data_IF_420204540381
#
_entry.id   IF_420204540381
#
_cell.length_a   1.000
_cell.length_b   1.000
_cell.length_c   1.000
_cell.angle_alpha   90.00
_cell.angle_beta   90.00
_cell.angle_gamma   90.00
#
_symmetry.space_group_name_H-M   'P 1'
#
loop_
_entity.id
_entity.type
_entity.pdbx_description
1 polymer ?
#
# COMPACT_ATOMS: atom_id res chain seq x y z
N UNK A 1 -11.83 -7.26 -23.88
CA UNK A 1 -11.71 -7.18 -25.21
C UNK A 1 -10.38 -7.98 -25.51
N UNK A 2 -10.57 -9.03 -26.70
CA UNK A 2 -9.14 -9.79 -27.04
C UNK A 2 -8.75 -10.06 -28.19
N UNK A 3 -8.40 -10.43 -29.19
CA UNK A 3 -7.69 -10.50 -30.47
C UNK A 3 -8.48 -11.06 -31.39
N UNK A 4 -9.34 -12.02 -30.86
CA UNK A 4 -10.50 -12.88 -31.27
C UNK A 4 -12.19 -11.92 -31.12
N UNK A 5 -11.97 -10.63 -30.19
CA UNK A 5 -13.44 -9.99 -30.14
C UNK A 5 -13.68 -9.92 -28.53
N UNK A 6 -14.37 -9.36 -28.10
CA UNK A 6 -15.54 -8.90 -26.96
C UNK A 6 -15.32 -10.56 -25.80
N UNK A 7 -15.72 -10.70 -24.87
CA UNK A 7 -15.53 -11.68 -23.97
C UNK A 7 -16.50 -11.62 -22.61
N UNK A 8 -17.34 -11.94 -22.43
CA UNK A 8 -17.95 -11.81 -21.26
C UNK A 8 -17.42 -11.56 -19.93
N UNK A 9 -16.58 -12.16 -19.16
CA UNK A 9 -16.00 -12.39 -18.38
C UNK A 9 -14.00 -12.95 -18.26
N UNK A 10 -13.31 -12.10 -17.87
CA UNK A 10 -11.72 -12.71 -17.80
C UNK A 10 -11.22 -13.27 -16.25
N UNK A 11 -10.26 -13.93 -16.67
CA UNK A 11 -9.48 -14.48 -15.29
C UNK A 11 -8.41 -14.94 -15.37
N UNK A 12 -7.23 -14.82 -14.35
CA UNK A 12 -5.93 -14.92 -14.24
C UNK A 12 -5.27 -16.68 -15.42
N UNK A 13 -4.94 -16.83 -15.81
CA UNK A 13 -3.75 -15.30 -16.14
C UNK A 13 -3.58 -14.88 -17.52
N UNK A 14 -5.19 -14.51 -17.84
CA UNK A 14 -5.18 -13.65 -19.57
C UNK A 14 -5.16 -12.32 -19.31
N UNK A 15 -4.56 -12.09 -19.84
CA UNK A 15 -4.58 -10.27 -20.36
C UNK A 15 -5.17 -9.98 -20.96
N UNK A 16 -5.74 -9.34 -20.92
CA UNK A 16 -7.60 -8.57 -22.13
C UNK A 16 -7.27 -6.95 -21.42
N UNK A 17 -8.07 -6.59 -22.41
CA UNK A 17 -8.24 -5.18 -22.86
C UNK A 17 -9.53 -5.03 -22.12
N UNK A 18 -9.73 -4.12 -21.20
CA UNK A 18 -11.34 -3.61 -20.36
C UNK A 18 -11.73 -2.13 -20.95
N UNK A 19 -12.56 -2.12 -21.67
CA UNK A 19 -13.28 -1.07 -22.16
C UNK A 19 -14.72 -0.93 -20.72
N UNK A 20 -14.45 0.38 -20.36
CA UNK A 20 -15.70 1.24 -19.29
C UNK A 20 -16.56 2.02 -20.23
N UNK A 21 -17.67 1.98 -19.45
CA UNK A 21 -19.15 2.40 -19.50
C UNK A 21 -19.23 4.37 -19.64
N UNK A 22 -17.90 4.45 -18.68
CA UNK A 22 -18.22 5.71 -17.92
C UNK A 22 -16.51 6.16 -18.63
N UNK A 23 -16.40 7.51 -18.98
CA UNK A 23 -15.25 8.37 -19.35
C UNK A 23 -14.70 8.32 -17.93
N UNK A 24 -13.84 7.30 -17.43
CA UNK A 24 -12.76 7.53 -16.00
C UNK A 24 -11.43 7.50 -16.57
N UNK A 25 -10.54 8.63 -15.92
CA UNK A 25 -9.28 8.43 -16.24
C UNK A 25 -8.53 7.16 -15.52
N UNK A 26 -8.23 6.16 -15.56
CA UNK A 26 -7.69 4.61 -14.84
C UNK A 26 -6.26 5.23 -15.22
N UNK A 27 -5.26 5.09 -14.33
CA UNK A 27 -3.80 4.85 -13.96
C UNK A 27 -3.08 4.18 -13.85
N UNK A 28 -2.24 3.56 -14.14
CA UNK A 28 -1.36 2.76 -13.43
C UNK A 28 -1.21 3.17 -11.86
N UNK A 29 -1.59 1.81 -11.46
CA UNK A 29 -1.47 1.79 -9.65
C UNK A 29 -3.08 1.88 -8.94
N UNK A 30 -3.94 2.25 -10.19
CA UNK A 30 -5.11 2.41 -9.59
C UNK A 30 -5.79 0.94 -9.79
N UNK A 31 -6.82 0.68 -8.98
CA UNK A 31 -7.30 -0.40 -8.32
C UNK A 31 -9.07 -0.83 -8.88
N UNK A 32 -9.29 -1.79 -9.77
CA UNK A 32 -10.33 -2.07 -10.29
C UNK A 32 -11.25 -3.27 -8.95
N UNK A 33 -12.40 -2.92 -7.89
CA UNK A 33 -12.65 -3.32 -7.08
C UNK A 33 -13.89 -3.80 -6.86
N UNK A 34 -14.98 -4.62 -6.03
CA UNK A 34 -16.02 -4.77 -6.34
C UNK A 34 -16.72 -3.07 -5.13
N UNK A 35 -17.65 -3.14 -5.44
CA UNK A 35 -18.22 -1.92 -4.49
C UNK A 35 -18.37 -2.88 -2.58
N UNK A 36 -18.48 -3.73 -2.40
CA UNK A 36 -18.56 -4.17 -1.16
C UNK A 36 -17.44 -4.81 -0.19
N UNK A 37 -16.19 -4.37 -1.23
CA UNK A 37 -14.77 -5.07 -0.66
C UNK A 37 -13.98 -4.03 -1.05
N UNK A 38 -13.55 -3.07 -0.70
CA UNK A 38 -13.07 -1.73 -1.10
C UNK A 38 -11.59 -2.16 0.14
N UNK A 39 -10.69 -2.16 -0.54
CA UNK A 39 -9.35 -1.85 -0.02
C UNK A 39 -9.11 -0.88 1.05
N UNK A 40 -7.79 -0.91 2.22
CA UNK A 40 -7.62 0.40 2.48
C UNK A 40 -7.14 1.57 2.16
N UNK A 41 -7.11 2.50 1.69
CA UNK A 41 -6.49 3.79 1.14
C UNK A 41 -5.78 4.19 2.45
N UNK A 42 -4.48 4.27 2.55
CA UNK A 42 -4.00 5.02 3.54
C UNK A 42 -2.59 5.27 3.14
N UNK A 43 -1.22 6.06 3.62
CA UNK A 43 0.04 6.36 3.05
C UNK A 43 0.93 5.86 4.74
N UNK A 44 0.14 5.34 5.72
CA UNK A 44 0.91 5.22 6.80
C UNK A 44 0.08 4.05 7.83
N UNK A 45 1.03 2.80 7.77
CA UNK A 45 1.03 1.82 7.55
C UNK A 45 2.19 0.75 8.59
N UNK A 46 1.55 -0.04 9.16
CA UNK A 46 2.32 -0.84 9.84
C UNK A 46 2.33 -2.04 9.23
N UNK A 47 4.42 -2.85 9.26
CA UNK A 47 4.10 -4.10 8.44
C UNK A 47 5.14 -5.00 9.22
N UNK A 48 4.91 -6.59 9.14
CA UNK A 48 6.39 -7.00 8.85
C UNK A 48 7.49 -7.28 8.02
N UNK A 49 8.87 -6.63 7.79
CA UNK A 49 9.46 -6.77 7.25
C UNK A 49 10.80 -7.75 7.27
N UNK A 50 11.05 -8.13 5.92
CA UNK A 50 12.55 -8.68 6.36
C UNK A 50 13.41 -8.14 5.22
N UNK A 51 14.83 -7.83 6.29
CA UNK A 51 16.00 -7.04 5.61
C UNK A 51 16.59 -8.24 4.63
N UNK A 52 17.21 -7.76 3.93
CA UNK A 52 17.66 -9.00 2.85
C UNK A 52 18.93 -8.18 2.24
N UNK A 53 19.30 -7.23 2.44
CA UNK A 53 20.55 -6.04 1.60
C UNK A 53 21.87 -6.55 2.89
N UNK A 54 22.90 -6.23 2.46
CA UNK A 54 24.30 -6.06 3.14
C UNK A 54 24.76 -5.36 4.26
N UNK A 55 23.85 -3.89 3.58
CA UNK A 55 23.71 -2.47 4.17
C UNK A 55 22.92 -2.73 5.06
N UNK A 56 23.23 -2.02 6.49
CA UNK A 56 22.42 -2.11 7.73
C UNK A 56 21.39 -0.60 7.38
N UNK A 57 20.12 -1.10 7.84
CA UNK A 57 18.94 -0.10 7.58
C UNK A 57 18.74 0.61 8.82
N UNK A 58 18.71 2.08 9.32
CA UNK A 58 18.34 2.71 10.11
C UNK A 58 16.73 3.64 9.68
N UNK A 59 16.74 4.00 10.98
CA UNK A 59 15.07 5.03 10.55
C UNK A 59 15.38 5.81 10.08
N UNK A 60 14.35 6.25 9.30
CA UNK A 60 14.49 7.59 8.19
C UNK A 60 14.80 7.34 7.21
N UNK A 61 15.28 6.12 6.48
CA UNK A 61 16.03 5.48 4.89
C UNK A 61 15.03 6.02 4.33
N UNK A 62 14.95 5.98 3.32
CA UNK A 62 14.02 6.38 2.05
C UNK A 62 14.25 5.20 1.08
N UNK A 63 13.37 4.52 1.04
CA UNK A 63 12.82 3.46 0.03
C UNK A 63 12.06 4.33 -1.26
N UNK A 64 12.06 2.93 -2.36
CA UNK A 64 11.08 3.06 -3.10
C UNK A 64 10.05 1.96 -3.06
N UNK A 65 9.18 1.93 -2.92
CA UNK A 65 8.11 0.66 -2.52
C UNK A 65 7.37 0.65 -3.41
N UNK A 66 7.46 -0.26 -4.12
CA UNK A 66 6.68 -1.45 -5.05
C UNK A 66 5.80 -2.51 -4.34
N UNK A 67 4.47 -1.48 -4.89
CA UNK A 67 3.45 -2.36 -4.20
C UNK A 67 2.20 -2.74 -5.41
N UNK A 68 1.83 -3.71 -5.48
CA UNK A 68 1.17 -4.46 -7.33
C UNK A 68 1.53 -3.90 -8.19
N UNK A 69 0.91 -3.05 -8.71
CA UNK A 69 1.32 -1.82 -10.27
C UNK A 69 2.50 -0.71 -9.61
N UNK A 70 1.54 -0.06 -8.62
CA UNK A 70 2.47 1.36 -7.85
C UNK A 70 3.78 0.96 -7.31
N UNK A 71 4.63 1.80 -8.16
CA UNK A 71 5.44 2.53 -7.26
C UNK A 71 5.82 4.01 -6.67
N UNK A 72 5.97 4.35 -5.57
CA UNK A 72 6.38 5.34 -4.98
C UNK A 72 7.42 5.62 -3.80
N UNK A 73 7.74 6.82 -3.56
CA UNK A 73 8.37 6.75 -1.79
C UNK A 73 7.83 6.36 -0.82
N UNK A 74 8.76 5.29 0.02
CA UNK A 74 8.36 5.08 1.26
C UNK A 74 10.07 5.73 2.40
N UNK A 75 9.40 5.58 3.54
CA UNK A 75 10.16 5.70 4.61
C UNK A 75 9.79 4.90 5.77
N UNK A 76 10.74 4.50 6.43
CA UNK A 76 10.37 3.83 7.56
C UNK A 76 10.93 4.74 8.88
N UNK A 77 9.55 5.46 9.48
CA UNK A 77 9.47 5.81 10.38
C UNK A 77 9.73 5.43 11.72
N UNK A 78 9.67 4.41 12.08
CA UNK A 78 9.75 3.78 13.24
C UNK A 78 9.96 2.05 12.76
N UNK A 79 10.96 1.81 13.90
CA UNK A 79 11.44 -0.25 13.95
C UNK A 79 10.58 -0.40 15.27
N UNK A 80 9.37 -1.27 15.22
CA UNK A 80 8.65 -1.20 16.90
C UNK A 80 9.87 -2.27 17.47
N UNK A 81 9.97 -3.32 17.21
CA UNK A 81 10.75 -4.36 17.39
C UNK A 81 11.25 -5.29 16.30
N UNK A 82 12.36 -5.90 16.77
CA UNK A 82 13.02 -6.99 15.98
C UNK A 82 12.33 -8.29 16.13
N UNK A 83 12.32 -9.18 15.15
CA UNK A 83 12.30 -10.59 15.84
C UNK A 83 12.90 -12.24 15.88
N UNK A 84 13.31 -12.41 16.92
CA UNK A 84 14.26 -13.90 16.85
C UNK A 84 13.73 -14.82 16.33
N UNK A 85 14.09 -15.25 15.09
CA UNK A 85 13.41 -16.58 14.08
C UNK A 85 13.36 -17.76 14.85
N UNK A 86 14.52 -18.06 15.90
CA UNK A 86 14.56 -19.18 16.24
C UNK A 86 13.39 -19.05 17.96
N UNK A 87 13.60 -18.35 18.17
CA UNK A 87 13.06 -17.86 20.35
C UNK A 87 11.74 -17.12 19.75
N UNK A 88 11.35 -16.76 18.60
CA UNK A 88 10.40 -15.38 18.43
C UNK A 88 10.13 -14.28 19.31
N UNK A 89 11.83 -14.37 20.27
CA UNK A 89 11.31 -13.48 21.48
C UNK A 89 11.48 -11.52 20.73
N UNK A 90 10.99 -10.71 20.71
CA UNK A 90 11.22 -9.64 20.36
C UNK A 90 12.35 -8.51 20.97
N UNK A 91 12.68 -7.92 20.42
CA UNK A 91 13.90 -7.43 20.53
C UNK A 91 14.24 -5.53 20.27
N UNK A 92 14.33 -4.69 20.74
CA UNK A 92 14.12 -3.08 20.44
C UNK A 92 16.06 -3.39 19.71
N UNK A 93 15.63 -2.11 18.82
CA UNK A 93 16.91 -2.35 17.60
C UNK A 93 16.24 -0.80 17.11
N UNK A 94 17.31 0.28 16.18
CA UNK A 94 17.12 0.80 15.65
C UNK A 94 17.62 0.79 14.50
N UNK A 95 18.16 0.00 13.99
CA UNK A 95 18.75 -0.80 12.85
C UNK A 95 18.10 -2.27 12.38
N UNK A 96 18.07 -2.32 11.08
CA UNK A 96 17.98 -3.92 10.93
C UNK A 96 18.99 -4.35 10.19
N UNK A 97 19.47 -5.66 10.17
CA UNK A 97 20.60 -5.81 9.73
C UNK A 97 20.57 -7.67 8.89
N UNK A 98 21.14 -7.86 7.82
CA UNK A 98 21.49 -9.10 6.98
C UNK A 98 20.02 -9.97 7.81
N UNK A 99 19.17 -10.46 7.12
CA UNK A 99 18.52 -11.53 7.52
C UNK A 99 16.82 -11.11 8.29
N UNK A 100 16.68 -10.08 9.49
CA UNK A 100 16.37 -9.92 10.26
C UNK A 100 15.45 -9.44 9.66
N UNK A 101 14.54 -10.05 10.64
CA UNK A 101 12.69 -9.89 10.62
C UNK A 101 12.39 -8.90 12.02
N UNK A 102 11.47 -7.72 11.91
CA UNK A 102 10.75 -7.01 12.39
C UNK A 102 9.67 -6.38 12.05
N UNK A 103 8.77 -5.67 12.72
CA UNK A 103 7.95 -4.73 13.27
C UNK A 103 8.42 -3.21 12.26
N UNK A 104 7.51 -2.63 11.91
CA UNK A 104 7.96 -1.34 11.28
C UNK A 104 6.69 -0.58 11.16
N UNK A 105 6.76 0.80 11.12
CA UNK A 105 6.02 1.73 10.72
C UNK A 105 7.04 2.51 9.24
N UNK A 106 5.49 2.70 8.41
CA UNK A 106 6.23 2.98 7.40
C UNK A 106 4.71 4.01 7.02
N UNK A 107 5.64 5.35 6.41
CA UNK A 107 4.89 6.30 5.29
C UNK A 107 4.98 6.27 4.35
N UNK A 108 4.31 6.06 3.14
CA UNK A 108 4.50 6.68 1.52
C UNK A 108 4.64 8.11 1.16
N UNK A 109 4.79 8.20 -0.13
CA UNK A 109 4.57 9.86 -0.92
C UNK A 109 3.05 9.59 -0.97
N UNK A 110 2.52 9.05 -1.70
CA UNK A 110 1.36 8.74 -2.34
C UNK A 110 0.98 7.23 -1.48
N UNK A 111 -0.61 7.62 -1.46
CA UNK A 111 -1.42 6.55 -0.97
C UNK A 111 -1.28 5.50 -1.51
N UNK A 112 -1.57 4.11 -0.69
CA UNK A 112 -1.70 2.49 -1.04
C UNK A 112 -3.18 2.27 -1.03
N UNK A 113 -3.65 1.06 -2.27
CA UNK A 113 -4.69 0.53 -1.36
C UNK A 113 -3.96 -0.72 -1.54
N UNK A 114 -4.56 -0.93 -0.02
CA UNK A 114 -4.18 -2.52 0.32
C UNK A 114 -5.02 -2.89 1.10
N UNK A 115 -5.02 -4.78 1.57
CA UNK A 115 -5.44 -4.95 2.83
C UNK A 115 -4.20 -6.15 3.45
N UNK A 116 -4.84 -6.03 4.73
CA UNK A 116 -3.61 -7.23 5.32
C UNK A 116 -3.75 -8.35 4.30
N UNK A 117 -1.74 -8.87 4.44
CA UNK A 117 -1.35 -10.06 4.09
C UNK A 117 -2.18 -10.77 4.54
N UNK A 118 -2.56 -11.20 5.80
CA UNK A 118 -3.70 -12.40 5.97
C UNK A 118 -4.56 -12.23 5.48
N UNK A 119 -5.59 -11.23 5.35
CA UNK A 119 -6.54 -11.18 4.41
C UNK A 119 -6.14 -11.76 2.88
N UNK A 120 -5.01 -10.70 1.93
CA UNK A 120 -5.29 -11.00 0.63
C UNK A 120 -3.13 -10.44 0.66
N UNK A 121 -3.02 -12.19 0.28
CA UNK A 121 -1.55 -11.90 0.11
C UNK A 121 -0.89 -11.23 -0.92
N UNK A 122 -1.35 -10.72 -1.90
CA UNK A 122 -0.94 -9.96 -3.14
C UNK A 122 -1.56 -8.76 -3.11
N UNK A 123 -2.22 -8.16 -2.34
CA UNK A 123 -2.26 -6.63 -2.18
C UNK A 123 -2.12 -6.24 -0.76
N UNK A 124 -1.50 -7.35 0.15
CA UNK A 124 -0.74 -7.04 1.40
C UNK A 124 0.73 -7.09 1.33
N UNK A 125 1.45 -7.49 0.10
CA UNK A 125 2.84 -7.56 0.30
C UNK A 125 3.16 -6.77 -0.53
N UNK A 126 4.46 -6.13 -0.25
CA UNK A 126 5.49 -4.96 -0.85
C UNK A 126 6.73 -5.39 -1.00
N UNK A 127 7.48 -4.89 -1.77
CA UNK A 127 9.03 -4.60 -1.89
C UNK A 127 9.38 -3.44 -1.59
N UNK A 128 10.83 -2.93 -0.87
CA UNK A 128 11.64 -1.73 -1.10
C UNK A 128 12.84 -2.48 -1.86
N UNK A 129 12.91 -1.21 -2.93
CA UNK A 129 13.96 -0.86 -3.53
C UNK A 129 14.95 0.10 -3.38
N UNK A 130 16.13 -0.27 -3.16
CA UNK A 130 17.24 1.04 -2.92
C UNK A 130 17.10 2.05 -4.17
N UNK A 131 16.78 3.32 -4.27
CA UNK A 131 16.86 4.23 -5.27
C UNK A 131 18.19 4.85 -6.47
N UNK A 132 18.93 4.07 -5.61
CA UNK A 132 20.34 4.30 -6.19
C UNK A 132 20.72 2.84 -7.04
N UNK A 133 20.60 2.15 -6.25
CA UNK A 133 21.51 0.83 -6.57
C UNK A 133 20.33 0.05 -7.73
N UNK A 134 19.15 0.49 -7.64
CA UNK A 134 17.30 -0.28 -8.01
C UNK A 134 17.57 -2.20 -7.46
N UNK A 135 18.70 -2.21 -6.49
CA UNK A 135 18.29 -3.68 -5.81
C UNK A 135 17.17 -3.77 -4.87
N UNK A 136 16.80 -4.57 -4.79
CA UNK A 136 15.56 -5.23 -3.95
C UNK A 136 16.44 -4.89 -2.62
N UNK A 137 16.08 -4.30 -1.45
CA UNK A 137 17.15 -4.15 -0.15
C UNK A 137 16.37 -5.08 0.62
N UNK A 138 14.63 -5.25 0.69
CA UNK A 138 13.39 -5.51 1.65
C UNK A 138 12.33 -5.95 0.98
N UNK A 139 11.58 -7.11 1.75
CA UNK A 139 9.99 -7.67 1.65
C UNK A 139 9.32 -7.42 2.53
N UNK A 140 7.73 -7.07 2.85
CA UNK A 140 7.12 -6.68 3.28
C UNK A 140 5.79 -7.18 3.54
N UNK A 141 5.04 -7.29 4.68
CA UNK A 141 3.71 -8.04 4.84
C UNK A 141 3.10 -6.89 5.82
N UNK A 142 2.27 -6.63 5.12
CA UNK A 142 1.19 -5.47 5.77
C UNK A 142 0.47 -6.28 6.63
N UNK A 143 0.49 -5.55 8.10
CA UNK A 143 -0.33 -5.62 9.10
C UNK A 143 -1.44 -5.44 8.65
N UNK A 144 -1.70 -3.88 9.06
CA UNK A 144 -2.84 -2.77 9.30
C UNK A 144 -2.53 -1.61 8.91
N UNK A 145 -3.51 -0.76 8.86
CA UNK A 145 -3.31 0.65 8.67
C UNK A 145 -2.51 1.53 9.93
N UNK A 146 -2.22 2.58 10.38
CA UNK A 146 -1.76 3.02 11.65
C UNK A 146 -2.92 3.39 12.39
N UNK A 147 -3.03 3.58 13.40
CA UNK A 147 -4.36 3.81 14.29
C UNK A 147 -3.70 5.44 14.25
N UNK A 148 -4.96 6.46 14.61
CA UNK A 148 -4.63 7.67 14.51
C UNK A 148 -4.00 8.22 15.90
N UNK A 149 -3.59 7.48 16.91
CA UNK A 149 -3.03 7.73 18.38
C UNK A 149 -1.48 7.41 18.19
N UNK A 150 -1.57 6.51 16.84
CA UNK A 150 0.04 6.09 16.62
C UNK A 150 0.75 6.55 15.39
N UNK A 151 0.02 8.21 15.23
CA UNK A 151 0.74 8.64 14.26
C UNK A 151 2.13 9.46 14.49
N UNK A 152 2.97 9.78 13.89
CA UNK A 152 4.44 10.26 14.49
C UNK A 152 4.07 11.95 14.41
N UNK A 153 4.26 12.29 15.78
CA UNK A 153 3.74 13.66 16.04
C UNK A 153 4.11 14.85 14.97
N UNK A 154 5.16 14.49 13.84
CA UNK A 154 5.55 15.01 12.90
C UNK A 154 4.59 15.50 11.84
N UNK A 155 3.00 14.98 12.08
CA UNK A 155 2.11 14.79 10.94
C UNK A 155 1.50 15.36 11.38
N UNK A 156 1.22 15.84 12.87
CA UNK A 156 0.03 16.70 13.71
C UNK A 156 -0.32 18.15 12.83
N UNK A 157 0.74 18.88 11.79
CA UNK A 157 0.28 19.81 11.38
C UNK A 157 -0.65 20.07 9.99
N UNK A 158 -1.31 19.09 9.51
CA UNK A 158 -2.33 18.88 8.54
C UNK A 158 -3.41 18.27 8.83
N UNK A 159 -4.17 19.33 9.34
CA UNK A 159 -5.83 19.32 9.24
C UNK A 159 -6.13 18.32 9.18
N UNK A 160 -6.62 17.27 10.28
CA UNK A 160 -7.58 16.05 10.40
C UNK A 160 -8.39 15.96 9.24
N UNK A 161 -9.54 17.62 9.03
CA UNK A 161 -10.21 17.16 7.79
C UNK A 161 -10.32 17.13 6.56
N UNK A 162 -9.06 17.65 6.23
CA UNK A 162 -8.39 17.85 4.60
C UNK A 162 -7.63 16.53 4.00
N UNK A 163 -7.91 15.42 4.91
CA UNK A 163 -6.99 14.38 4.26
C UNK A 163 -8.36 13.47 4.15
N UNK A 164 -9.90 13.37 4.23
CA UNK A 164 -10.74 13.01 3.55
C UNK A 164 -11.00 12.63 2.71
N UNK A 165 -10.72 14.15 1.71
CA UNK A 165 -11.11 14.87 0.96
C UNK A 165 -10.54 14.10 -0.40
N UNK A 166 -9.04 13.88 -0.65
CA UNK A 166 -8.47 14.03 -1.46
C UNK A 166 -8.68 12.17 -2.40
N UNK A 167 -9.44 11.60 -1.89
CA UNK A 167 -9.72 10.37 -2.53
C UNK A 167 -10.74 10.06 -2.67
N UNK A 168 -10.94 10.37 -4.56
CA UNK A 168 -12.48 10.51 -5.41
C UNK A 168 -13.45 9.26 -5.30
N UNK A 169 -14.08 9.17 -3.83
CA UNK A 169 -15.02 8.45 -3.35
C UNK A 169 -16.31 9.66 -3.72
N UNK A 170 -16.57 9.62 -4.90
CA UNK A 170 -18.09 9.68 -5.12
C UNK A 170 -18.82 9.26 -4.22
N UNK A 171 -19.31 10.16 -2.95
CA UNK A 171 -20.21 9.42 -2.19
C UNK A 171 -21.62 8.87 -3.02
N UNK A 172 -22.17 8.11 -2.79
CA UNK A 172 -23.71 6.97 -3.24
C UNK A 172 -24.32 8.45 -3.62
N UNK A 173 -24.56 9.36 -2.28
CA UNK A 173 -25.40 10.96 -2.14
C UNK A 173 -25.12 11.81 -3.51
N UNK A 174 -23.90 11.94 -3.19
CA UNK A 174 -23.10 12.88 -4.97
C UNK A 174 -23.61 11.71 -5.78
N UNK A 175 -23.78 11.04 -6.17
CA UNK A 175 -23.78 9.76 -7.90
C UNK A 175 -25.46 10.09 -7.78
N UNK A 176 -26.31 10.04 -6.92
CA UNK A 176 -27.54 9.98 -6.93
C UNK A 176 -28.42 11.76 -7.10
N UNK A 177 -27.29 12.63 -6.01
CA UNK A 177 -27.99 14.07 -6.48
C UNK A 177 -27.82 14.59 -8.46
N UNK A 178 -26.33 14.04 -8.68
CA UNK A 178 -26.17 14.55 -10.40
C UNK A 178 -27.45 13.86 -11.25
N UNK A 179 -27.45 12.57 -10.92
CA UNK A 179 -28.53 12.03 -11.90
C UNK A 179 -30.08 11.87 -11.26
N UNK A 180 -30.62 12.36 -10.85
CA UNK A 180 -32.13 12.46 -10.62
C UNK A 180 -32.52 13.46 -11.28
N UNK A 181 -31.76 14.66 -12.00
CA UNK A 181 -32.35 15.08 -13.04
C UNK A 181 -32.47 14.36 -14.43
N UNK A 182 -33.56 13.55 -14.90
CA UNK A 182 -34.35 12.87 -15.71
C UNK A 182 -34.95 11.82 -15.68
N UNK A 183 -36.44 11.84 -15.16
CA UNK A 183 -37.36 11.30 -15.53
C UNK A 183 -38.05 11.97 -16.29
#
# INVERSE_FOLDING_TARGET
VTYDGNLDYAFPPQSVTITLNDEIDISRGDMLVHPNNLPKVERHFEAMLVWMDESPMKNGTQFLIKHTSQTTKARIDKIQHLVDVNTLEKRNSDKFELNEIGRVVITTTKPLFFDAYKKNRQTGSFIFIDPVTHNTCAVGMIIDKLSSDDLPSRIIGVDKEKITTGVGLIAKSEYESVYQQKG
#
